data_IF_625895517273
#
_entry.id   IF_625895517273
#
_cell.length_a   1.000
_cell.length_b   1.000
_cell.length_c   1.000
_cell.angle_alpha   90.00
_cell.angle_beta   90.00
_cell.angle_gamma   90.00
#
_symmetry.space_group_name_H-M   'P 1'
#
loop_
_entity.id
_entity.type
_entity.pdbx_description
1 polymer ?
#
# COMPACT_ATOMS: atom_id res chain seq x y z
N UNK A 1 -17.97 4.55 -13.00
CA UNK A 1 -17.32 4.78 -11.65
C UNK A 1 -15.95 4.52 -12.39
N UNK A 2 -15.49 3.64 -13.16
CA UNK A 2 -13.92 3.03 -13.87
C UNK A 2 -13.47 4.41 -14.73
N UNK A 3 -14.10 4.86 -15.24
CA UNK A 3 -13.87 6.19 -16.35
C UNK A 3 -13.21 7.11 -15.41
N UNK A 4 -14.28 7.45 -14.57
CA UNK A 4 -14.09 8.69 -13.28
C UNK A 4 -13.08 8.42 -12.54
N UNK A 5 -12.92 7.08 -11.93
CA UNK A 5 -11.27 7.27 -11.50
C UNK A 5 -10.27 7.41 -12.20
N UNK A 6 -10.13 6.58 -13.25
CA UNK A 6 -9.20 7.04 -14.32
C UNK A 6 -9.11 8.72 -14.53
N UNK A 7 -10.41 9.19 -14.76
CA UNK A 7 -10.01 10.44 -14.88
C UNK A 7 -9.14 11.53 -13.94
N UNK A 8 -9.98 11.13 -12.68
CA UNK A 8 -9.50 11.66 -10.88
C UNK A 8 -8.05 11.29 -10.67
N UNK A 9 -7.28 9.89 -11.35
CA UNK A 9 -5.81 9.47 -11.28
C UNK A 9 -5.42 10.57 -12.38
N UNK A 10 -5.82 11.00 -13.59
CA UNK A 10 -5.43 11.84 -14.42
C UNK A 10 -5.03 13.40 -13.87
N UNK A 11 -6.52 13.77 -13.24
CA UNK A 11 -6.07 14.79 -12.46
C UNK A 11 -4.81 15.03 -11.52
N UNK A 12 -4.55 14.41 -10.77
CA UNK A 12 -3.50 13.90 -9.95
C UNK A 12 -2.47 13.35 -10.44
N UNK A 13 -2.34 13.26 -11.66
CA UNK A 13 -0.94 13.12 -12.76
C UNK A 13 -0.54 14.70 -12.81
N UNK A 14 -1.52 15.27 -13.60
CA UNK A 14 -1.56 16.97 -13.72
C UNK A 14 -0.96 18.22 -12.69
N UNK A 15 -1.67 17.51 -11.65
CA UNK A 15 -1.84 17.93 -9.61
C UNK A 15 0.15 17.83 -9.29
N UNK A 16 0.48 16.81 -9.63
CA UNK A 16 1.85 15.80 -9.15
C UNK A 16 2.65 16.61 -9.84
N UNK A 17 2.93 16.93 -11.16
CA UNK A 17 3.70 17.21 -12.59
C UNK A 17 4.90 18.72 -11.96
N UNK A 18 4.80 19.02 -10.93
CA UNK A 18 6.02 20.30 -10.91
C UNK A 18 5.94 19.98 -9.07
N UNK A 19 5.43 18.97 -8.51
CA UNK A 19 5.78 18.82 -6.89
C UNK A 19 6.51 17.69 -6.49
N UNK A 20 7.10 18.07 -5.70
CA UNK A 20 8.07 17.02 -5.24
C UNK A 20 7.55 16.05 -4.02
N UNK A 21 6.48 15.28 -4.74
CA UNK A 21 5.75 14.08 -3.65
C UNK A 21 5.47 12.87 -4.39
N UNK A 22 5.19 11.74 -3.61
CA UNK A 22 5.26 10.71 -4.22
C UNK A 22 3.18 10.73 -3.80
N UNK A 23 2.51 10.29 -4.30
CA UNK A 23 1.09 10.12 -3.83
C UNK A 23 1.07 8.81 -4.18
N UNK A 24 0.42 8.12 -2.95
CA UNK A 24 -0.17 6.60 -3.23
C UNK A 24 -2.09 6.67 -3.10
N UNK A 25 -2.45 6.36 -4.51
CA UNK A 25 -3.78 6.58 -3.97
C UNK A 25 -4.97 4.99 -4.44
N UNK A 26 -5.50 4.73 -4.27
CA UNK A 26 -6.57 3.91 -4.45
C UNK A 26 -7.74 3.88 -5.71
N UNK A 27 -7.67 3.19 -6.51
CA UNK A 27 -8.59 3.13 -7.92
C UNK A 27 -8.84 1.83 -8.23
N UNK A 28 -9.92 1.42 -8.69
CA UNK A 28 -10.52 0.47 -9.47
C UNK A 28 -9.61 0.20 -10.89
N UNK A 29 -9.24 -1.44 -11.16
CA UNK A 29 -8.60 -0.83 -12.53
C UNK A 29 -9.25 -2.06 -13.36
N UNK A 30 -9.32 -1.59 -14.28
CA UNK A 30 -10.16 -2.76 -15.35
C UNK A 30 -9.26 -3.51 -16.78
N UNK A 31 -8.86 -4.84 -16.44
CA UNK A 31 -8.11 -5.50 -17.40
C UNK A 31 -8.28 -6.89 -17.82
N UNK A 32 -8.45 -6.86 -19.41
CA UNK A 32 -9.80 -7.50 -20.02
C UNK A 32 -10.67 -7.86 -19.30
N UNK A 33 -11.54 -8.48 -18.49
CA UNK A 33 -12.34 -9.06 -18.05
C UNK A 33 -12.16 -9.37 -16.15
N UNK A 34 -11.22 -8.35 -15.79
CA UNK A 34 -10.67 -8.66 -14.29
C UNK A 34 -11.22 -7.36 -14.02
N UNK A 35 -11.83 -6.76 -12.81
CA UNK A 35 -11.89 -5.74 -12.14
C UNK A 35 -10.41 -5.69 -10.66
N UNK A 36 -9.88 -4.99 -10.72
CA UNK A 36 -9.04 -5.04 -10.03
C UNK A 36 -9.22 -4.09 -8.95
N UNK A 37 -8.53 -4.25 -7.62
CA UNK A 37 -8.56 -3.29 -6.46
C UNK A 37 -6.98 -3.00 -6.35
N UNK A 38 -6.47 -1.58 -6.61
CA UNK A 38 -4.95 -1.11 -6.89
C UNK A 38 -4.70 0.03 -6.17
N UNK A 39 -3.66 -0.13 -5.94
CA UNK A 39 -3.11 1.18 -5.38
C UNK A 39 -1.90 1.81 -6.68
N UNK A 40 -2.27 3.19 -6.51
CA UNK A 40 -1.69 3.96 -7.87
C UNK A 40 -0.13 4.60 -7.35
N UNK A 41 0.99 4.44 -7.76
CA UNK A 41 2.17 5.48 -7.06
C UNK A 41 2.05 6.28 -8.17
N UNK A 42 2.12 7.99 -7.69
CA UNK A 42 2.48 8.56 -8.58
C UNK A 42 3.66 9.56 -8.20
N UNK A 43 4.30 10.42 -9.37
CA UNK A 43 5.80 11.06 -8.91
C UNK A 43 5.71 12.02 -10.22
N UNK A 44 5.35 13.05 -9.92
CA UNK A 44 5.97 14.06 -10.96
C UNK A 44 5.43 14.24 -12.61
N UNK A 45 3.74 13.97 -12.43
CA UNK A 45 2.75 13.16 -13.59
C UNK A 45 3.41 12.04 -14.75
N UNK A 46 3.65 11.10 -13.48
CA UNK A 46 4.17 9.86 -14.41
C UNK A 46 3.24 8.65 -13.32
N UNK A 47 3.05 7.60 -13.71
CA UNK A 47 2.27 6.42 -13.02
C UNK A 47 3.85 5.73 -12.65
N UNK A 48 3.96 5.39 -11.15
CA UNK A 48 6.01 4.69 -11.18
C UNK A 48 5.62 3.36 -11.18
N UNK A 49 4.10 2.62 -10.73
CA UNK A 49 3.58 1.29 -10.63
C UNK A 49 2.42 1.13 -10.36
N UNK A 50 1.74 0.41 -10.20
CA UNK A 50 0.17 -0.34 -9.77
C UNK A 50 0.48 -1.26 -9.54
N UNK A 51 0.39 -1.45 -7.83
CA UNK A 51 0.35 -2.50 -7.12
C UNK A 51 -1.65 -3.13 -6.68
N UNK A 52 -1.85 -4.29 -7.52
CA UNK A 52 -3.23 -5.19 -7.19
C UNK A 52 -3.23 -5.54 -5.93
N UNK A 53 -4.53 -5.34 -5.33
CA UNK A 53 -4.42 -6.25 -4.02
C UNK A 53 -4.63 -7.65 -4.15
N UNK A 54 -3.68 -8.19 -3.04
CA UNK A 54 -3.87 -9.89 -3.21
C UNK A 54 -4.56 -10.56 -2.44
N UNK A 55 -5.32 -9.87 -1.25
CA UNK A 55 -6.18 -11.06 -0.46
C UNK A 55 -7.26 -10.05 -0.07
N UNK A 56 -8.81 -10.48 -1.10
CA UNK A 56 -9.76 -10.21 -0.67
C UNK A 56 -10.56 -10.48 0.10
N UNK A 57 -11.30 -9.87 1.14
CA UNK A 57 -12.45 -10.25 2.37
C UNK A 57 -13.61 -10.91 1.49
N UNK A 58 -14.15 -12.13 1.90
CA UNK A 58 -15.19 -12.75 1.34
C UNK A 58 -16.03 -13.29 2.22
N UNK A 59 -16.11 -12.90 3.75
CA UNK A 59 -16.70 -12.94 5.08
C UNK A 59 -17.32 -12.28 5.44
N UNK A 60 -18.41 -12.72 6.37
CA UNK A 60 -18.88 -11.07 7.63
C UNK A 60 -19.99 -10.38 6.69
N UNK A 61 -19.84 -9.30 6.95
CA UNK A 61 -20.10 -8.21 6.41
C UNK A 61 -19.03 -7.93 4.99
N UNK A 62 -18.03 -8.40 4.76
CA UNK A 62 -17.07 -8.46 3.12
C UNK A 62 -17.64 -9.22 2.43
N UNK A 63 -17.69 -8.67 1.37
CA UNK A 63 -17.98 -9.38 -0.18
C UNK A 63 -17.56 -9.09 -1.30
N UNK A 64 -15.95 -8.43 -1.46
CA UNK A 64 -15.25 -7.92 -2.04
C UNK A 64 -14.92 -8.95 -3.45
N UNK A 65 -14.77 -10.49 -3.58
CA UNK A 65 -14.79 -11.10 -4.41
C UNK A 65 -16.19 -11.19 -5.59
N UNK A 66 -16.91 -10.41 -5.29
CA UNK A 66 -18.29 -10.51 -5.95
C UNK A 66 -17.82 -9.31 -6.89
N UNK A 67 -16.94 -8.19 -6.97
CA UNK A 67 -16.38 -7.29 -7.71
C UNK A 67 -15.38 -7.71 -8.52
N UNK A 68 -14.47 -7.93 -7.39
CA UNK A 68 -12.61 -7.44 -7.94
C UNK A 68 -12.23 -9.38 -7.72
N UNK A 69 -11.10 -9.13 -9.01
CA UNK A 69 -10.25 -10.31 -8.57
C UNK A 69 -8.98 -10.00 -7.91
N UNK A 70 -8.38 -11.34 -7.32
CA UNK A 70 -7.22 -11.31 -6.81
C UNK A 70 -5.91 -10.59 -7.85
N UNK A 71 -5.05 -10.30 -6.81
CA UNK A 71 -3.78 -10.23 -7.70
C UNK A 71 -3.16 -11.58 -8.02
N UNK A 72 -3.46 -12.33 -7.59
CA UNK A 72 -2.83 -13.89 -8.11
C UNK A 72 -3.73 -14.57 -8.88
N UNK A 73 -4.63 -14.02 -9.47
CA UNK A 73 -5.19 -14.32 -10.95
C UNK A 73 -4.82 -13.50 -12.37
N UNK A 74 -3.65 -12.55 -12.22
CA UNK A 74 -3.60 -11.88 -12.54
C UNK A 74 -2.34 -12.21 -13.08
N UNK A 75 -1.93 -12.37 -14.81
CA UNK A 75 -0.81 -12.42 -15.74
C UNK A 75 -0.25 -11.20 -16.07
N UNK A 76 1.17 -10.79 -15.86
CA UNK A 76 1.14 -9.24 -16.47
C UNK A 76 1.15 -9.39 -17.68
N UNK A 77 0.52 -7.65 -17.68
CA UNK A 77 -0.14 -7.60 -18.50
C UNK A 77 0.24 -6.17 -18.45
N UNK A 78 0.48 -5.39 -19.81
CA UNK A 78 0.68 -3.83 -20.65
C UNK A 78 -0.40 -3.24 -20.47
N UNK A 79 -0.55 -1.93 -20.17
CA UNK A 79 -2.11 -1.39 -20.11
C UNK A 79 -1.48 -0.18 -20.25
N UNK A 80 -2.54 0.61 -20.93
CA UNK A 80 -2.32 1.77 -20.99
C UNK A 80 -3.29 2.46 -19.82
N UNK A 81 -3.02 3.43 -19.22
CA UNK A 81 -4.27 4.09 -18.18
C UNK A 81 -3.66 5.04 -17.61
N UNK A 82 -4.87 6.04 -17.83
CA UNK A 82 -4.53 7.66 -17.79
C UNK A 82 -3.49 8.35 -18.46
N UNK A 83 -3.33 7.83 -19.41
CA UNK A 83 -2.59 8.36 -20.83
C UNK A 83 -0.87 7.54 -20.43
N UNK A 84 -1.09 6.88 -19.50
CA UNK A 84 0.62 6.12 -18.96
C UNK A 84 0.86 4.94 -19.04
N UNK A 85 1.85 4.44 -20.00
CA UNK A 85 1.82 2.89 -20.23
C UNK A 85 2.70 2.23 -19.16
N UNK A 86 1.81 1.38 -18.45
CA UNK A 86 2.00 0.64 -16.96
C UNK A 86 2.01 -0.74 -17.60
N UNK A 87 3.02 -1.67 -16.60
CA UNK A 87 2.78 -2.84 -16.42
C UNK A 87 2.03 -3.30 -15.22
N UNK A 88 0.66 -4.20 -15.30
CA UNK A 88 0.46 -4.41 -14.09
C UNK A 88 0.48 -5.59 -14.42
N UNK A 89 0.80 -6.50 -12.77
CA UNK A 89 1.82 -7.39 -12.35
C UNK A 89 1.24 -8.06 -10.22
N UNK A 90 1.65 -9.29 -10.61
CA UNK A 90 1.18 -9.94 -9.67
C UNK A 90 2.49 -9.51 -8.67
N UNK A 91 3.55 -9.55 -9.09
CA UNK A 91 4.62 -9.55 -8.20
C UNK A 91 5.03 -8.01 -7.58
N UNK A 92 5.65 -8.42 -6.21
CA UNK A 92 5.90 -7.69 -5.40
C UNK A 92 6.86 -6.50 -5.72
N UNK A 93 6.46 -5.45 -5.85
CA UNK A 93 7.15 -4.09 -6.41
C UNK A 93 7.51 -3.53 -4.99
N UNK A 94 8.58 -3.37 -5.56
CA UNK A 94 9.95 -2.23 -4.64
C UNK A 94 9.68 -0.74 -5.23
N UNK A 95 9.31 0.28 -4.69
CA UNK A 95 9.35 2.04 -5.13
C UNK A 95 10.82 2.15 -4.60
N UNK A 96 11.86 2.49 -4.97
CA UNK A 96 12.86 3.83 -4.45
C UNK A 96 12.73 5.30 -4.52
N UNK A 97 13.09 5.92 -3.72
CA UNK A 97 12.71 7.34 -3.33
C UNK A 97 14.21 7.87 -3.89
N UNK A 98 14.13 9.37 -4.16
CA UNK A 98 15.61 9.95 -4.55
C UNK A 98 16.39 9.98 -3.68
N UNK A 99 15.97 9.91 -1.92
CA UNK A 99 16.85 9.96 -0.90
C UNK A 99 17.25 8.33 -0.56
N UNK A 100 17.18 7.35 -1.22
CA UNK A 100 17.45 6.13 -1.20
C UNK A 100 16.70 5.53 -0.11
N UNK A 101 15.54 5.83 -0.01
CA UNK A 101 14.46 5.28 1.21
C UNK A 101 13.82 4.29 0.10
N UNK A 102 13.47 2.99 0.54
CA UNK A 102 12.29 1.99 -0.23
C UNK A 102 11.67 1.39 0.37
N UNK A 103 10.15 1.71 -0.26
CA UNK A 103 8.77 1.47 0.12
C UNK A 103 8.15 0.05 -0.72
N UNK A 104 7.23 -0.26 -0.35
CA UNK A 104 6.23 -1.29 -0.39
C UNK A 104 4.93 -1.18 -0.18
N UNK A 105 4.01 -1.49 -1.07
CA UNK A 105 2.37 -1.32 -1.03
C UNK A 105 1.74 -2.68 -0.64
N UNK A 106 0.94 -2.68 0.23
CA UNK A 106 -0.04 -3.86 0.27
C UNK A 106 -1.59 -2.73 0.84
N UNK A 107 -2.52 -3.57 0.81
CA UNK A 107 -3.61 -3.14 0.98
C UNK A 107 -4.93 -3.86 1.59
N UNK A 108 -5.31 -3.13 2.57
CA UNK A 108 -6.45 -3.45 3.38
C UNK A 108 -6.07 -4.96 3.90
N UNK A 109 -6.73 -5.66 3.40
CA UNK A 109 -7.17 -6.88 4.11
C UNK A 109 -5.58 -8.00 3.92
N UNK A 110 -5.09 -7.39 3.40
CA UNK A 110 -3.28 -7.89 2.96
C UNK A 110 -3.04 -8.41 4.38
N UNK A 111 -2.80 -6.78 5.05
CA UNK A 111 -2.20 -7.12 6.29
C UNK A 111 -3.17 -8.59 7.44
N UNK A 112 -4.20 -8.38 7.43
CA UNK A 112 -4.58 -9.50 8.31
C UNK A 112 -4.67 -10.77 7.85
N UNK A 113 -3.57 -10.94 6.30
CA UNK A 113 -3.20 -12.82 5.79
C UNK A 113 -2.08 -13.71 6.71
N UNK A 114 -2.40 -14.02 7.23
CA UNK A 114 -1.10 -15.21 7.72
C UNK A 114 0.32 -14.66 7.28
N UNK A 115 0.19 -14.65 6.13
CA UNK A 115 1.38 -14.45 5.56
C UNK A 115 1.64 -12.69 4.88
N UNK A 116 1.00 -12.01 5.28
CA UNK A 116 1.07 -10.82 4.57
C UNK A 116 2.43 -10.10 3.45
N UNK A 117 1.56 -9.37 2.32
CA UNK A 117 2.49 -9.38 1.25
C UNK A 117 4.06 -8.22 1.75
N UNK A 118 3.58 -7.23 3.06
CA UNK A 118 4.79 -6.66 3.58
C UNK A 118 5.76 -7.06 4.50
N UNK A 119 5.43 -8.66 4.53
CA UNK A 119 6.62 -9.27 4.97
C UNK A 119 7.85 -9.83 3.62
N UNK A 120 6.85 -10.17 2.93
CA UNK A 120 8.09 -10.51 1.63
C UNK A 120 8.80 -8.94 1.28
N UNK A 121 8.35 -7.68 1.10
CA UNK A 121 8.66 -6.71 1.14
C UNK A 121 9.18 -6.38 1.83
N UNK A 122 9.39 -6.38 2.98
CA UNK A 122 10.48 -5.85 3.87
C UNK A 122 11.90 -6.93 4.02
N UNK A 123 11.65 -8.32 3.71
CA UNK A 123 12.69 -9.42 3.34
C UNK A 123 13.29 -8.95 2.16
N UNK A 124 12.64 -7.94 0.91
CA UNK A 124 13.31 -7.99 -0.30
C UNK A 124 13.85 -6.48 0.10
N UNK A 125 14.09 -5.71 1.29
CA UNK A 125 14.75 -4.35 1.69
C UNK A 125 13.76 -3.12 1.80
N UNK A 126 12.31 -3.21 1.68
CA UNK A 126 11.25 -1.98 1.70
C UNK A 126 11.64 -1.70 3.00
N UNK A 127 11.87 -0.35 3.44
CA UNK A 127 12.34 0.37 4.37
C UNK A 127 10.46 1.28 5.38
N UNK A 128 10.10 1.33 4.57
CA UNK A 128 8.60 1.94 4.90
C UNK A 128 7.68 0.66 4.01
N UNK A 129 6.71 0.11 5.26
CA UNK A 129 4.90 0.03 3.82
C UNK A 129 3.97 0.88 4.23
N UNK A 130 3.05 1.36 3.38
CA UNK A 130 1.69 1.77 2.83
C UNK A 130 1.36 1.03 3.16
N UNK A 131 -0.25 0.89 3.70
CA UNK A 131 -1.34 0.13 3.63
C UNK A 131 -2.79 1.44 3.88
N UNK A 132 -3.33 1.07 2.58
CA UNK A 132 -4.52 1.97 2.19
C UNK A 132 -5.66 0.65 1.85
N UNK A 133 -6.70 1.66 3.23
CA UNK A 133 -7.62 0.67 3.90
C UNK A 133 -9.38 0.94 3.67
N UNK A 134 -10.20 0.23 3.48
CA UNK A 134 -11.02 1.05 3.95
C UNK A 134 -11.96 -0.17 4.59
N UNK A 135 -11.01 -0.47 5.78
CA UNK A 135 -11.41 -1.27 7.32
C UNK A 135 -12.80 -0.63 7.87
N UNK A 136 -13.81 -1.41 7.90
CA UNK A 136 -14.91 -0.53 9.10
C UNK A 136 -14.57 -0.80 10.15
N UNK A 137 -15.04 -0.14 11.20
CA UNK A 137 -15.22 -0.21 12.80
C UNK A 137 -16.03 -1.21 13.69
N UNK A 138 -15.87 -1.68 14.66
CA UNK A 138 -16.09 -2.70 14.88
C UNK A 138 -16.42 -2.87 16.13
N UNK A 139 -16.88 -3.09 17.52
CA UNK A 139 -16.73 -2.80 18.84
C UNK A 139 -15.20 -3.51 19.10
N UNK A 140 -13.98 -2.95 19.40
CA UNK A 140 -12.51 -3.72 20.17
C UNK A 140 -11.77 -3.73 18.74
N UNK A 141 -12.51 -3.57 17.54
CA UNK A 141 -11.23 -3.76 16.70
C UNK A 141 -10.07 -2.86 16.22
N UNK A 142 -10.52 -1.47 16.69
CA UNK A 142 -9.59 -0.72 16.90
C UNK A 142 -8.40 -0.67 17.38
N UNK A 143 -8.16 -1.05 18.75
CA UNK A 143 -7.12 -1.87 19.43
C UNK A 143 -6.32 -3.37 19.21
N UNK A 144 -7.24 -4.06 18.24
CA UNK A 144 -6.75 -5.34 17.61
C UNK A 144 -5.83 -4.35 16.27
N UNK A 145 -6.82 -3.68 15.64
CA UNK A 145 -5.75 -3.02 14.69
C UNK A 145 -3.98 -2.61 14.72
N UNK A 146 -4.09 -1.91 15.88
CA UNK A 146 -3.24 -1.39 16.25
C UNK A 146 -2.40 -2.14 16.65
N UNK A 147 -2.36 -3.18 17.66
CA UNK A 147 -1.82 -4.17 17.95
C UNK A 147 -1.07 -4.91 16.63
N UNK A 148 -1.67 -5.52 15.87
CA UNK A 148 -1.79 -6.05 14.51
C UNK A 148 -0.71 -5.35 13.83
N UNK A 149 -0.56 -4.02 13.65
CA UNK A 149 0.25 -3.18 12.53
C UNK A 149 1.48 -3.00 13.29
N UNK A 150 1.35 -2.31 14.58
CA UNK A 150 2.75 -2.60 15.46
C UNK A 150 3.55 -4.04 15.95
N UNK A 151 2.92 -5.17 15.92
CA UNK A 151 3.74 -5.88 15.92
C UNK A 151 3.89 -6.36 14.22
N UNK A 152 3.30 -6.07 13.04
CA UNK A 152 3.68 -6.22 11.87
C UNK A 152 4.90 -5.49 11.43
N UNK A 153 4.85 -4.32 12.22
CA UNK A 153 6.30 -3.10 12.00
C UNK A 153 7.16 -3.34 12.64
N UNK A 154 7.04 -3.71 13.91
CA UNK A 154 8.06 -4.45 14.66
C UNK A 154 9.05 -6.15 13.95
N UNK A 155 8.24 -6.95 13.56
CA UNK A 155 8.42 -8.11 12.88
C UNK A 155 9.52 -7.65 11.82
N UNK A 156 9.43 -6.74 10.91
CA UNK A 156 9.91 -6.53 9.98
C UNK A 156 10.61 -5.27 10.02
N UNK A 157 10.94 -5.11 11.19
CA UNK A 157 12.25 -3.68 11.55
C UNK A 157 11.82 -2.55 10.52
N UNK A 158 10.28 -2.13 10.27
CA UNK A 158 9.76 -1.11 9.03
C UNK A 158 9.83 0.00 9.70
N UNK A 159 9.05 1.33 9.16
CA UNK A 159 8.31 2.03 9.40
C UNK A 159 7.00 1.45 8.49
N UNK A 160 5.96 1.30 8.73
CA UNK A 160 4.52 0.92 8.42
C UNK A 160 3.69 2.28 8.63
N UNK A 161 3.19 2.67 7.32
CA UNK A 161 1.77 3.40 7.31
C UNK A 161 0.54 3.82 6.71
N UNK A 162 -0.82 3.50 7.85
CA UNK A 162 -1.51 2.98 7.30
C UNK A 162 -2.64 4.33 6.91
N UNK A 163 -3.63 4.35 6.16
CA UNK A 163 -4.00 5.31 5.56
C UNK A 163 -5.76 4.67 5.38
N UNK A 164 -6.54 4.92 6.47
CA UNK A 164 -7.85 4.14 6.36
C UNK A 164 -9.09 5.73 5.90
N UNK A 165 -10.11 4.82 5.30
CA UNK A 165 -11.02 5.88 4.88
C UNK A 165 -12.11 6.43 6.17
N UNK A 166 -13.16 7.04 5.76
CA UNK A 166 -13.59 7.93 7.29
C UNK A 166 -14.90 8.71 6.88
N UNK A 167 -15.00 9.93 7.47
CA UNK A 167 -16.06 10.08 7.61
C UNK A 167 -16.91 10.51 5.70
N UNK A 168 -18.00 10.09 5.28
CA UNK A 168 -18.35 10.70 3.95
C UNK A 168 -18.22 9.19 2.97
N UNK A 169 -17.21 8.01 3.54
CA UNK A 169 -17.16 6.72 2.66
C UNK A 169 -18.01 5.71 3.14
N UNK A 170 -19.01 5.57 4.51
CA UNK A 170 -19.54 5.10 5.50
C UNK A 170 -20.81 4.62 4.20
N UNK A 171 -21.41 3.05 4.06
CA UNK A 171 -22.92 2.74 3.76
C UNK A 171 -23.38 2.73 5.06
N UNK A 172 -24.86 1.80 4.47
CA UNK A 172 -25.87 1.21 4.84
C UNK A 172 -24.76 0.20 5.91
N UNK A 173 -24.16 -0.33 5.53
CA UNK A 173 -23.63 -1.45 5.85
C UNK A 173 -22.44 -1.93 6.80
N UNK A 174 -21.40 -1.02 6.66
CA UNK A 174 -20.28 -0.51 7.16
C UNK A 174 -19.87 1.26 7.96
N UNK A 175 -19.11 1.31 8.79
CA UNK A 175 -18.78 2.96 9.27
C UNK A 175 -17.34 2.46 9.39
N UNK A 176 -16.73 3.88 8.76
CA UNK A 176 -15.05 3.69 8.85
C UNK A 176 -15.31 4.86 9.97
N UNK A 177 -13.73 4.88 10.93
CA UNK A 177 -13.29 6.11 11.47
C UNK A 177 -12.08 6.77 11.28
N UNK A 178 -11.56 6.62 10.17
CA UNK A 178 -10.47 7.63 9.19
C UNK A 178 -9.35 7.45 10.32
N UNK A 179 -9.32 6.10 10.47
CA UNK A 179 -7.81 5.83 11.05
C UNK A 179 -6.50 6.40 9.85
N UNK A 180 -5.61 7.02 10.44
CA UNK A 180 -4.28 7.15 9.98
C UNK A 180 -3.57 7.01 11.09
N UNK A 181 -2.58 5.96 10.47
CA UNK A 181 -1.46 5.69 12.01
C UNK A 181 0.10 5.77 11.36
N UNK A 182 0.72 6.47 11.95
CA UNK A 182 2.32 5.85 11.50
C UNK A 182 2.83 5.15 12.84
N UNK A 183 3.85 3.95 12.26
CA UNK A 183 4.80 3.53 13.66
C UNK A 183 5.81 3.14 12.54
N UNK A 184 6.87 3.02 13.58
CA UNK A 184 8.19 2.55 13.47
C UNK A 184 8.83 1.94 14.45
N UNK A 185 8.82 0.49 13.68
CA UNK A 185 9.68 -0.59 14.29
C UNK A 185 8.74 -0.73 15.98
N UNK A 186 7.26 -0.99 15.90
CA UNK A 186 6.60 -1.56 16.66
C UNK A 186 5.72 -0.09 17.80
N UNK A 187 6.39 0.66 17.07
CA UNK A 187 5.94 2.22 18.67
C UNK A 187 4.99 3.11 17.11
N UNK A 188 3.79 3.27 17.45
CA UNK A 188 3.11 3.81 17.55
C UNK A 188 3.98 5.58 17.49
N UNK A 189 3.77 6.37 16.51
CA UNK A 189 4.27 7.46 15.97
C UNK A 189 3.35 8.26 16.29
N UNK A 190 2.36 8.41 15.18
CA UNK A 190 1.40 9.52 15.31
C UNK A 190 0.11 8.74 14.83
N UNK A 191 -1.10 9.38 14.69
CA UNK A 191 -2.42 8.82 14.88
C UNK A 191 -3.17 9.93 14.71
N UNK A 192 -4.23 9.50 13.53
CA UNK A 192 -5.31 10.68 13.38
C UNK A 192 -6.49 10.78 14.65
N UNK A 193 -7.47 11.27 14.59
CA UNK A 193 -8.41 10.85 15.25
C UNK A 193 -9.35 10.16 14.54
N UNK A 194 -10.10 9.63 15.31
CA UNK A 194 -11.10 8.69 14.84
C UNK A 194 -12.42 9.62 14.63
N UNK A 195 -13.57 9.34 14.05
CA UNK A 195 -14.60 9.85 13.46
C UNK A 195 -14.45 11.46 13.76
N UNK A 196 -13.63 11.86 12.91
CA UNK A 196 -13.73 13.04 12.71
C UNK A 196 -14.65 13.38 11.32
N UNK A 197 -14.95 14.58 11.32
CA UNK A 197 -15.79 14.87 10.57
C UNK A 197 -15.08 15.54 9.39
N UNK A 198 -14.06 15.94 9.99
CA UNK A 198 -12.87 17.09 9.31
C UNK A 198 -11.87 16.07 8.90
N UNK A 199 -11.67 16.63 7.22
CA UNK A 199 -10.10 16.00 7.03
C UNK A 199 -8.89 16.36 7.55
N UNK A 200 -8.33 15.03 7.72
CA UNK A 200 -7.03 15.02 8.64
C UNK A 200 -5.55 15.16 7.64
N UNK A 201 -4.78 15.32 8.24
CA UNK A 201 -3.51 15.63 7.98
C UNK A 201 -2.15 14.94 8.97
N UNK A 202 -1.64 13.10 8.90
CA UNK A 202 -1.42 12.87 9.96
C UNK A 202 0.61 13.17 8.84
N UNK A 203 1.28 14.10 9.54
CA UNK A 203 2.54 14.34 8.88
C UNK A 203 3.75 13.71 10.33
N UNK A 204 4.70 12.75 9.76
CA UNK A 204 5.74 12.39 11.06
C UNK A 204 7.24 11.64 10.12
N UNK A 205 8.03 11.41 10.77
CA UNK A 205 9.44 11.25 10.31
C UNK A 205 9.52 9.98 10.54
N UNK A 206 10.21 9.19 9.59
CA UNK A 206 10.96 7.79 9.86
C UNK A 206 12.55 7.57 9.67
N UNK A 207 12.87 6.91 11.04
CA UNK A 207 15.02 6.98 10.54
C UNK A 207 15.10 5.66 10.30
N UNK A 208 15.49 6.02 8.88
CA UNK A 208 15.32 4.77 8.01
C UNK A 208 16.44 4.25 8.37
N UNK A 209 17.76 5.21 8.63
CA UNK A 209 19.38 4.68 9.10
C UNK A 209 19.22 3.63 10.15
N UNK A 210 18.65 3.70 11.57
CA UNK A 210 17.79 3.57 12.73
C UNK A 210 17.76 2.08 11.96
N UNK A 211 16.79 2.24 11.57
CA UNK A 211 15.68 0.70 10.90
C UNK A 211 17.08 -0.46 9.98
N UNK A 212 17.52 0.17 9.04
CA UNK A 212 18.45 -0.31 8.12
C UNK A 212 19.95 -1.09 9.48
N UNK A 213 19.74 -0.41 10.32
CA UNK A 213 21.34 0.02 11.23
C UNK A 213 20.50 -1.56 12.10
N UNK A 214 19.50 -1.53 12.57
CA UNK A 214 18.98 -2.45 13.67
C UNK A 214 18.70 -4.02 12.89
N UNK A 215 18.29 -3.90 11.21
CA UNK A 215 18.31 -5.14 10.82
C UNK A 215 19.67 -6.06 10.49
N UNK A 216 20.82 -5.31 10.11
CA UNK A 216 21.89 -5.21 9.78
C UNK A 216 22.77 -6.21 11.09
N UNK A 217 21.99 -5.84 12.68
CA UNK A 217 22.49 -6.48 13.77
C UNK A 217 21.63 -7.72 14.14
N UNK A 218 20.81 -7.85 13.52
CA UNK A 218 19.64 -8.80 14.04
C UNK A 218 20.05 -10.41 13.24
N UNK A 219 20.66 -10.87 13.56
CA UNK A 219 20.92 -12.22 12.33
C UNK A 219 19.78 -12.96 11.89
N UNK A 220 18.52 -13.33 13.26
CA UNK A 220 17.54 -14.03 12.65
C UNK A 220 17.16 -13.10 11.51
N UNK A 221 16.40 -11.99 11.28
CA UNK A 221 16.44 -10.83 10.60
C UNK A 221 16.99 -11.30 9.25
N UNK A 222 18.54 -10.86 8.70
CA UNK A 222 19.66 -11.63 7.89
C UNK A 222 19.10 -12.90 7.56
N UNK A 223 19.09 -13.69 8.23
CA UNK A 223 18.67 -15.52 8.01
C UNK A 223 17.55 -15.32 7.33
N UNK A 224 16.27 -14.68 7.52
CA UNK A 224 15.13 -14.95 7.01
C UNK A 224 15.15 -14.21 5.60
N UNK A 225 15.92 -13.81 5.14
CA UNK A 225 16.04 -13.31 3.90
C UNK A 225 16.33 -13.72 2.93
N UNK A 226 15.56 -14.10 1.40
CA UNK A 226 16.01 -15.16 0.66
C UNK A 226 16.77 -15.10 -0.23
N UNK A 227 17.85 -16.00 -0.35
CA UNK A 227 18.91 -16.03 -1.03
C UNK A 227 18.91 -15.04 -2.32
N UNK A 228 18.28 -14.54 -2.52
CA UNK A 228 18.12 -14.28 -4.10
C UNK A 228 17.16 -13.59 -4.66
N UNK A 229 16.81 -12.24 -4.87
CA UNK A 229 15.58 -11.34 -5.55
C UNK A 229 16.36 -10.37 -6.63
N UNK A 230 15.26 -10.43 -7.51
CA UNK A 230 15.24 -9.35 -8.72
C UNK A 230 14.91 -8.12 -8.28
N UNK A 231 15.69 -6.94 -8.44
CA UNK A 231 15.03 -5.67 -7.82
C UNK A 231 14.67 -5.17 -9.29
N UNK A 232 13.41 -4.62 -9.37
CA UNK A 232 13.63 -3.91 -10.04
C UNK A 232 13.40 -2.80 -9.94
N UNK A 233 14.17 -1.74 -10.36
CA UNK A 233 14.17 -0.46 -10.09
C UNK A 233 12.93 0.04 -11.27
N UNK A 234 12.41 1.59 -10.78
CA UNK A 234 11.42 1.98 -10.71
C UNK A 234 11.58 2.81 -12.05
N UNK A 235 13.13 3.13 -12.66
CA UNK A 235 13.30 3.07 -13.94
C UNK A 235 13.70 2.37 -15.14
N UNK A 236 13.65 0.73 -14.64
CA UNK A 236 13.57 -0.31 -16.00
C UNK A 236 12.20 -0.17 -16.55
N UNK A 237 12.55 0.45 -17.56
CA UNK A 237 11.26 0.49 -18.96
C UNK A 237 11.71 -1.02 -18.92
N UNK A 238 9.75 -1.55 -19.58
CA UNK A 238 9.68 -2.90 -19.81
C UNK A 238 10.96 -3.36 -21.16
N UNK A 239 12.09 -2.32 -21.37
CA UNK A 239 12.76 -2.76 -23.36
C UNK A 239 14.14 -3.30 -22.85
N UNK A 240 14.19 -3.50 -21.57
CA UNK A 240 15.29 -3.81 -20.95
C UNK A 240 15.38 -5.86 -20.58
N UNK A 241 13.94 -6.35 -21.03
CA UNK A 241 13.98 -7.40 -20.84
C UNK A 241 13.79 -8.39 -21.92
#
# INVERSE_FOLDING_TARGET
LIDGAEQAVLSLLEFTMRKDVIAIVGAPVEVGNLLLNCAIVIQQGRILGMVPKTFLPNYSEFYEKRWFASAQDLHDTPLCYAGEDVLLTARRQLFHTYGDARFGIEICEDVWAPNPPSTELALSGADIIFNLSASDELIGKHDYLINLLRQQSARNISGYVYSGCGYGESTQDVVYGGNALIIENGRLIKQSDRFSLEPQLVVSQIDIDRLRAERRSNSTYVNAQPVSYTHLRAHETCADL
#
